data_IF_246531698701
#
_entry.id   IF_246531698701
#
_cell.length_a   1.000
_cell.length_b   1.000
_cell.length_c   1.000
_cell.angle_alpha   90.00
_cell.angle_beta   90.00
_cell.angle_gamma   90.00
#
_symmetry.space_group_name_H-M   'P 1'
#
loop_
_entity.id
_entity.type
_entity.pdbx_description
1 polymer ?
#
# COMPACT_ATOMS: atom_id res chain seq x y z
N UNK A 1 -13.75 6.51 28.45
CA UNK A 1 -14.25 5.64 26.61
C UNK A 1 -15.42 5.22 26.49
N UNK A 2 -15.77 4.98 25.39
CA UNK A 2 -16.64 4.80 25.19
C UNK A 2 -17.30 3.54 25.63
N UNK A 3 -18.57 3.22 26.39
CA UNK A 3 -18.99 2.13 26.92
C UNK A 3 -18.63 0.76 25.68
N UNK A 4 -17.98 -0.40 25.78
CA UNK A 4 -17.77 -0.85 25.02
C UNK A 4 -18.63 -1.82 24.23
N UNK A 5 -20.50 -1.92 24.71
CA UNK A 5 -21.41 -2.28 23.92
C UNK A 5 -21.54 -1.04 22.24
N UNK A 6 -20.91 -1.85 21.53
CA UNK A 6 -21.08 -1.50 19.86
C UNK A 6 -20.76 -1.05 19.26
N UNK A 7 -19.25 -1.23 19.19
CA UNK A 7 -17.92 -0.52 18.38
C UNK A 7 -18.39 -1.29 17.12
N UNK A 8 -19.33 -2.33 16.62
CA UNK A 8 -19.61 -3.14 15.48
C UNK A 8 -20.60 -1.88 14.73
N UNK A 9 -21.06 -1.51 15.30
CA UNK A 9 -22.46 -0.60 15.15
C UNK A 9 -21.27 0.58 14.46
N UNK A 10 -20.27 1.71 14.77
CA UNK A 10 -19.62 2.42 14.78
C UNK A 10 -18.72 1.87 12.96
N UNK A 11 -18.34 0.83 12.53
CA UNK A 11 -17.60 -0.07 11.70
C UNK A 11 -19.21 -0.05 10.44
N UNK A 12 -18.21 0.48 8.85
CA UNK A 12 -19.71 0.01 8.04
C UNK A 12 -18.34 -0.57 7.26
N UNK A 13 -18.33 -1.55 6.69
CA UNK A 13 -17.27 -2.35 5.60
C UNK A 13 -18.14 -2.06 4.08
N UNK A 14 -17.21 -1.58 3.26
CA UNK A 14 -17.83 -1.69 2.11
C UNK A 14 -16.69 -2.04 1.14
N UNK A 15 -17.03 -2.83 -0.27
CA UNK A 15 -16.45 -3.65 -1.31
C UNK A 15 -15.92 -2.28 -2.48
N UNK A 16 -14.75 -2.62 -2.76
CA UNK A 16 -14.61 -1.70 -3.96
C UNK A 16 -14.06 -3.24 -4.91
N UNK A 17 -14.11 -2.50 -5.83
CA UNK A 17 -14.23 -4.26 -7.06
C UNK A 17 -12.31 -3.57 -7.57
N UNK A 18 -11.75 -4.90 -7.44
CA UNK A 18 -10.20 -4.90 -7.81
C UNK A 18 -9.90 -4.73 -9.27
N UNK A 19 -11.25 -4.68 -10.66
CA UNK A 19 -11.09 -4.41 -11.54
C UNK A 19 -10.64 -5.91 -12.54
N UNK A 20 -10.17 -7.00 -12.15
CA UNK A 20 -10.18 -8.42 -12.46
C UNK A 20 -11.24 -8.64 -12.67
N UNK A 21 -11.40 -9.19 -14.38
CA UNK A 21 -12.29 -10.19 -15.02
C UNK A 21 -12.90 -11.16 -14.22
N UNK A 22 -13.99 -11.93 -13.55
CA UNK A 22 -14.22 -12.86 -13.25
C UNK A 22 -13.33 -14.13 -13.19
N UNK A 23 -12.59 -14.38 -15.06
CA UNK A 23 -12.18 -16.02 -15.34
C UNK A 23 -10.26 -14.90 -15.29
N UNK A 24 -10.15 -14.02 -14.85
CA UNK A 24 -8.68 -13.58 -14.42
C UNK A 24 -8.09 -14.49 -13.25
N UNK A 25 -6.74 -15.27 -13.71
CA UNK A 25 -5.74 -15.73 -12.46
C UNK A 25 -6.06 -15.18 -11.98
N UNK A 26 -6.46 -15.25 -10.25
CA UNK A 26 -6.17 -13.92 -9.27
C UNK A 26 -5.03 -14.68 -8.46
N UNK A 27 -4.30 -15.47 -8.65
CA UNK A 27 -2.70 -15.65 -8.45
C UNK A 27 -1.41 -15.08 -8.93
N UNK A 28 -1.75 -14.29 -9.85
CA UNK A 28 -1.14 -13.29 -10.63
C UNK A 28 -1.03 -12.06 -10.03
N UNK A 29 -0.15 -12.10 -9.28
CA UNK A 29 -0.03 -10.78 -8.20
C UNK A 29 0.37 -9.74 -8.83
N UNK A 30 0.94 -9.85 -9.72
CA UNK A 30 1.12 -8.29 -10.48
C UNK A 30 0.28 -7.91 -11.60
N UNK A 31 -0.58 -8.65 -12.08
CA UNK A 31 -1.78 -8.38 -12.45
C UNK A 31 -2.78 -7.87 -11.96
N UNK A 32 -2.90 -8.63 -10.54
CA UNK A 32 -3.79 -8.04 -9.45
C UNK A 32 -3.47 -6.27 -8.71
N UNK A 33 -2.03 -6.32 -8.78
CA UNK A 33 -1.69 -5.31 -8.20
C UNK A 33 -1.96 -3.84 -9.68
N UNK A 34 -1.47 -4.44 -11.02
CA UNK A 34 -1.96 -3.39 -11.72
C UNK A 34 -3.13 -3.18 -11.92
N UNK A 35 -4.31 -3.68 -11.63
CA UNK A 35 -5.71 -4.01 -11.81
C UNK A 35 -6.37 -2.66 -10.64
N UNK A 36 -6.00 -3.12 -9.33
CA UNK A 36 -6.35 -2.57 -7.99
C UNK A 36 -5.44 -1.22 -7.97
N UNK A 37 -3.98 -1.03 -8.87
CA UNK A 37 -3.82 0.66 -9.22
C UNK A 37 -4.49 1.09 -9.97
N UNK A 38 -5.53 0.58 -11.15
CA UNK A 38 -5.99 1.61 -12.00
C UNK A 38 -7.53 1.39 -11.62
N UNK A 39 -7.85 0.86 -10.95
CA UNK A 39 -9.95 1.07 -10.69
C UNK A 39 -9.83 1.44 -9.58
N UNK A 40 -9.26 0.58 -8.33
CA UNK A 40 -9.86 1.44 -6.94
C UNK A 40 -9.45 2.83 -6.50
N UNK A 41 -8.65 3.23 -7.08
CA UNK A 41 -8.56 4.76 -6.86
C UNK A 41 -9.93 5.99 -7.21
N UNK A 42 -10.20 5.36 -8.22
CA UNK A 42 -11.94 5.86 -9.23
C UNK A 42 -12.62 5.35 -8.27
N UNK A 43 -13.18 4.17 -7.73
CA UNK A 43 -13.90 3.85 -6.71
C UNK A 43 -13.69 4.58 -5.39
N UNK A 44 -12.61 4.75 -5.07
CA UNK A 44 -12.78 5.27 -3.58
C UNK A 44 -13.04 6.51 -3.87
N UNK A 45 -12.88 7.28 -5.38
CA UNK A 45 -13.07 9.05 -5.36
C UNK A 45 -15.00 8.76 -4.98
N UNK A 46 -15.01 7.55 -5.83
CA UNK A 46 -17.33 7.52 -6.16
C UNK A 46 -17.81 7.81 -4.58
N UNK A 47 -16.90 6.67 -3.74
CA UNK A 47 -17.40 6.44 -2.57
C UNK A 47 -17.23 7.48 -1.70
N UNK A 48 -16.29 8.05 -2.16
CA UNK A 48 -16.46 9.35 -1.11
C UNK A 48 -17.07 10.65 -1.23
N UNK A 49 -17.33 10.97 -2.55
CA UNK A 49 -18.86 11.87 -3.06
C UNK A 49 -19.62 11.16 -2.79
N UNK A 50 -20.28 9.93 -2.92
CA UNK A 50 -21.10 9.42 -2.44
C UNK A 50 -21.94 9.94 -0.89
N UNK A 51 -20.72 9.59 0.18
CA UNK A 51 -21.13 9.07 0.97
C UNK A 51 -21.03 11.45 1.84
N UNK A 52 -20.26 11.63 0.83
CA UNK A 52 -20.02 13.39 1.19
C UNK A 52 -21.34 14.39 0.65
N UNK A 53 -21.88 13.83 -0.43
CA UNK A 53 -23.01 14.34 -1.03
C UNK A 53 -24.54 13.79 0.23
N UNK A 54 -24.58 13.06 0.90
CA UNK A 54 -25.87 12.36 2.05
C UNK A 54 -25.79 13.59 2.72
N UNK A 55 -26.66 13.23 3.58
CA UNK A 55 -27.54 13.67 4.48
C UNK A 55 -26.46 13.26 6.13
N UNK A 56 -25.89 12.29 5.69
CA UNK A 56 -24.89 11.70 6.54
C UNK A 56 -23.52 12.19 6.94
N UNK A 57 -22.76 12.07 8.53
CA UNK A 57 -21.61 13.11 8.06
C UNK A 57 -20.59 12.38 7.31
N UNK A 58 -19.66 13.83 7.30
CA UNK A 58 -18.57 13.53 5.92
C UNK A 58 -17.41 12.84 6.38
N UNK A 59 -16.53 12.08 4.98
CA UNK A 59 -15.28 12.05 5.93
C UNK A 59 -14.14 13.46 6.30
N UNK A 60 -13.43 12.95 7.26
CA UNK A 60 -12.78 13.82 8.20
C UNK A 60 -11.00 13.35 7.45
N UNK A 61 -10.91 12.69 7.52
CA UNK A 61 -9.77 11.40 7.14
C UNK A 61 -9.84 10.69 6.76
N UNK A 62 -8.64 10.13 5.60
CA UNK A 62 -8.36 8.95 5.42
C UNK A 62 -7.44 7.70 5.72
N UNK A 63 -7.42 6.91 6.59
CA UNK A 63 -6.16 5.48 7.18
C UNK A 63 -6.56 4.59 6.01
N UNK A 64 -4.55 4.97 5.30
CA UNK A 64 -4.49 4.06 4.13
C UNK A 64 -3.07 3.04 5.08
N UNK A 65 -2.81 1.52 4.21
CA UNK A 65 -1.63 1.26 4.09
C UNK A 65 -1.14 2.02 3.68
N UNK A 66 0.52 1.68 3.80
CA UNK A 66 1.80 2.37 3.29
C UNK A 66 1.58 2.17 1.81
N UNK A 67 1.44 0.72 1.68
CA UNK A 67 1.79 0.30 0.13
C UNK A 67 0.52 0.97 -0.94
N UNK A 68 -0.48 0.79 -0.92
CA UNK A 68 -1.77 1.74 -0.88
C UNK A 68 -1.60 3.53 -1.41
N UNK A 69 -0.43 3.49 -1.79
CA UNK A 69 -0.31 5.33 -2.10
C UNK A 69 -1.12 5.93 -3.27
N UNK A 70 -1.70 5.11 -3.49
CA UNK A 70 -3.08 5.82 -4.52
C UNK A 70 -4.02 6.33 -3.55
N UNK A 71 -4.64 5.89 -2.50
CA UNK A 71 -5.77 5.96 -1.20
C UNK A 71 -5.14 7.48 -0.71
N UNK A 72 -3.67 7.65 -0.24
CA UNK A 72 -3.58 8.81 -0.20
C UNK A 72 -3.49 9.79 -0.98
N UNK A 73 -2.92 9.68 -2.37
CA UNK A 73 -3.27 10.69 -3.23
C UNK A 73 -4.43 10.94 -3.60
N UNK A 74 -5.54 10.14 -3.71
CA UNK A 74 -7.25 10.22 -3.98
C UNK A 74 -7.11 11.36 -2.46
N UNK A 75 -6.82 10.87 -1.34
CA UNK A 75 -7.12 11.80 -0.11
C UNK A 75 -7.15 13.80 -0.13
N UNK A 76 -5.34 13.64 -0.66
CA UNK A 76 -4.67 15.08 -1.02
C UNK A 76 -5.88 15.72 -1.97
N UNK A 77 -6.02 14.89 -3.54
CA UNK A 77 -6.67 15.54 -4.16
C UNK A 77 -7.97 16.22 -4.02
N UNK A 78 -8.88 15.33 -2.80
CA UNK A 78 -10.13 15.65 -2.55
C UNK A 78 -9.89 16.92 -1.49
N UNK A 79 -8.47 17.52 -0.45
CA UNK A 79 -8.77 18.04 0.65
C UNK A 79 -9.20 17.73 2.13
N UNK A 80 -8.56 16.05 1.85
CA UNK A 80 -9.04 14.86 2.97
C UNK A 80 -8.21 14.98 3.47
N UNK A 81 -7.79 14.60 5.27
CA UNK A 81 -6.59 14.62 5.94
C UNK A 81 -6.32 13.29 5.59
N UNK A 82 -5.12 12.84 5.40
CA UNK A 82 -4.92 11.86 5.43
C UNK A 82 -3.77 11.16 6.47
N UNK A 83 -3.50 9.79 6.85
CA UNK A 83 -2.65 9.22 7.77
C UNK A 83 -2.21 7.84 6.75
N UNK A 84 -1.02 7.44 6.84
CA UNK A 84 -0.89 6.36 6.02
C UNK A 84 0.01 5.45 7.53
N UNK A 85 -0.05 3.83 7.25
CA UNK A 85 0.21 3.28 8.12
C UNK A 85 1.17 1.80 7.29
N UNK A 86 2.11 1.23 8.14
CA UNK A 86 2.62 0.05 7.51
C UNK A 86 2.67 -0.92 8.61
N UNK A 87 2.00 -1.95 8.11
CA UNK A 87 1.45 -3.00 9.64
C UNK A 87 2.50 -4.05 9.62
N UNK A 88 3.84 -3.91 8.89
CA UNK A 88 4.89 -4.71 9.04
C UNK A 88 6.36 -4.20 9.75
N UNK A 89 7.07 -4.68 10.25
CA UNK A 89 8.59 -4.25 10.63
C UNK A 89 8.92 -2.90 9.87
N UNK A 90 9.52 -2.18 10.59
CA UNK A 90 10.02 -0.55 9.86
C UNK A 90 11.11 -0.90 9.14
N UNK A 91 12.46 -2.14 9.16
CA UNK A 91 13.04 -2.29 8.89
C UNK A 91 13.04 -2.93 7.81
N UNK A 92 11.87 -3.15 6.69
CA UNK A 92 11.43 -3.78 5.42
C UNK A 92 10.92 -2.27 4.78
N UNK A 93 10.41 -1.42 5.47
CA UNK A 93 10.35 -0.07 4.72
C UNK A 93 11.46 0.25 4.36
N UNK A 94 12.89 0.85 5.28
CA UNK A 94 13.74 1.17 4.95
C UNK A 94 14.18 1.44 3.04
N UNK A 95 14.44 -0.05 2.83
CA UNK A 95 14.74 -0.05 1.36
C UNK A 95 13.82 1.13 0.11
N UNK A 96 12.89 1.73 0.83
CA UNK A 96 11.80 2.29 -0.12
C UNK A 96 12.15 3.36 -0.31
N UNK A 97 12.93 4.43 0.83
CA UNK A 97 13.51 5.44 1.21
C UNK A 97 15.09 5.20 0.49
N UNK A 98 15.11 4.73 0.01
CA UNK A 98 16.77 4.60 -0.67
C UNK A 98 16.81 3.89 -1.95
N UNK A 99 16.02 3.82 -2.88
CA UNK A 99 15.48 3.30 -3.75
C UNK A 99 16.54 3.88 -5.27
N UNK A 100 16.55 5.09 -4.88
CA UNK A 100 17.11 5.96 -6.29
C UNK A 100 18.82 5.85 -5.88
N UNK A 101 19.38 5.49 -4.66
CA UNK A 101 20.48 5.58 -4.42
C UNK A 101 21.20 3.98 -4.50
N UNK A 102 20.17 3.15 -4.44
CA UNK A 102 20.27 1.34 -4.61
C UNK A 102 21.01 1.13 -5.94
N UNK A 103 20.07 1.66 -6.92
CA UNK A 103 20.05 2.06 -8.40
C UNK A 103 21.11 2.44 -8.76
N UNK A 104 21.64 3.47 -8.07
CA UNK A 104 22.76 4.56 -8.67
C UNK A 104 24.14 3.09 -8.35
N UNK A 105 24.19 3.03 -6.91
CA UNK A 105 25.32 2.16 -6.58
C UNK A 105 25.28 0.68 -7.05
N UNK A 106 24.34 0.04 -8.17
CA UNK A 106 23.83 -1.18 -8.82
C UNK A 106 23.95 -2.34 -7.69
N UNK A 107 22.83 -1.51 -6.84
CA UNK A 107 22.52 -3.09 -6.07
C UNK A 107 21.34 -3.15 -6.50
N UNK A 108 20.79 -2.49 -7.15
CA UNK A 108 19.29 -2.98 -7.57
C UNK A 108 19.20 -2.52 -9.32
N UNK A 109 18.16 -2.93 -10.21
CA UNK A 109 18.22 -2.26 -11.33
C UNK A 109 17.10 -1.27 -11.60
N UNK A 110 16.29 -0.76 -12.14
CA UNK A 110 15.40 0.25 -12.74
C UNK A 110 14.06 -0.39 -12.13
N UNK A 111 13.80 -2.16 -12.31
CA UNK A 111 12.85 -2.55 -11.98
C UNK A 111 13.02 -3.41 -10.52
N UNK A 112 13.81 -3.15 -9.39
CA UNK A 112 14.26 -2.81 -8.10
C UNK A 112 14.66 -4.52 -7.93
N UNK A 113 14.97 -5.17 -9.28
CA UNK A 113 16.11 -6.28 -9.20
C UNK A 113 17.01 -6.63 -8.63
N UNK A 114 17.53 -7.05 -7.43
CA UNK A 114 19.00 -7.34 -7.26
C UNK A 114 20.33 -7.92 -8.28
N UNK A 115 20.79 -6.87 -8.38
CA UNK A 115 21.74 -7.23 -9.55
C UNK A 115 22.87 -8.17 -9.16
N UNK A 116 23.35 -8.33 -8.06
CA UNK A 116 23.69 -9.50 -7.00
C UNK A 116 23.17 -9.80 -5.59
N UNK A 117 23.60 -11.14 -4.99
CA UNK A 117 23.14 -11.90 -3.67
C UNK A 117 23.92 -11.09 -3.23
N UNK A 118 24.07 -10.33 -2.46
CA UNK A 118 24.70 -9.51 -1.34
C UNK A 118 23.81 -9.07 0.24
N UNK A 119 24.54 -8.84 1.09
CA UNK A 119 24.29 -8.53 2.53
C UNK A 119 24.56 -7.03 2.37
N UNK A 120 23.64 -5.44 2.74
CA UNK A 120 23.72 -4.67 2.45
C UNK A 120 23.35 -3.83 3.73
N UNK A 121 24.06 -3.14 4.76
CA UNK A 121 23.49 -2.50 5.39
C UNK A 121 23.06 -0.83 5.07
N UNK A 122 21.56 -0.63 5.13
CA UNK A 122 21.20 0.59 5.06
C UNK A 122 21.77 1.89 6.03
N UNK A 123 21.52 1.68 7.18
CA UNK A 123 22.41 2.65 8.35
C UNK A 123 23.01 1.66 9.43
N UNK A 124 23.94 2.81 10.08
CA UNK A 124 24.89 1.99 11.45
C UNK A 124 23.35 1.04 11.97
N UNK A 125 22.42 1.89 12.16
CA UNK A 125 21.29 1.03 13.30
C UNK A 125 20.26 0.39 12.70
N UNK A 126 20.38 0.21 11.33
CA UNK A 126 19.67 -1.16 10.62
C UNK A 126 20.46 -2.53 10.93
N UNK A 127 19.89 -3.59 11.47
CA UNK A 127 20.95 -4.75 10.73
C UNK A 127 20.66 -5.22 9.11
N UNK A 128 22.10 -5.94 9.00
CA UNK A 128 22.30 -6.37 7.74
C UNK A 128 21.15 -6.76 7.33
N UNK A 129 21.40 -6.92 5.71
CA UNK A 129 19.60 -7.54 4.85
C UNK A 129 20.50 -8.19 3.93
N UNK A 130 20.25 -9.21 3.10
CA UNK A 130 19.76 -9.81 1.57
C UNK A 130 19.36 -8.86 1.29
N UNK A 131 19.97 -8.34 -0.50
CA UNK A 131 19.30 -7.80 -1.31
C UNK A 131 17.94 -8.77 -2.10
N UNK A 132 18.15 -9.83 -1.63
CA UNK A 132 17.14 -11.17 -2.53
C UNK A 132 15.98 -11.50 -0.99
N UNK A 133 16.32 -10.25 -0.19
CA UNK A 133 15.22 -10.60 1.00
C UNK A 133 14.69 -9.39 1.23
N UNK A 134 14.86 -8.32 0.19
CA UNK A 134 13.98 -7.29 0.27
C UNK A 134 12.57 -7.84 -0.51
N UNK A 135 11.60 -6.76 0.68
CA UNK A 135 10.11 -7.01 0.49
C UNK A 135 9.43 -7.26 -0.70
N UNK A 136 9.24 -6.48 -1.79
CA UNK A 136 9.09 -6.57 -3.18
C UNK A 136 9.50 -7.79 -4.09
N UNK A 137 10.74 -8.38 -4.05
CA UNK A 137 11.32 -9.50 -4.40
C UNK A 137 10.39 -10.40 -3.92
N UNK A 138 10.14 -10.70 -2.44
CA UNK A 138 8.95 -11.65 -2.30
C UNK A 138 7.55 -11.79 -2.68
N UNK A 139 7.19 -10.82 -3.30
CA UNK A 139 5.58 -10.52 -3.46
C UNK A 139 5.78 -11.59 -4.42
N UNK A 140 4.49 -12.60 -4.23
CA UNK A 140 4.36 -13.79 -5.22
C UNK A 140 5.63 -14.91 -5.12
N UNK A 141 5.80 -15.19 -3.90
CA UNK A 141 6.65 -17.04 -3.89
C UNK A 141 5.38 -17.68 -3.30
N UNK A 142 4.67 -18.25 -3.51
CA UNK A 142 3.86 -19.56 -2.99
C UNK A 142 4.78 -19.68 -1.73
N UNK A 143 4.77 -19.46 -0.51
CA UNK A 143 5.24 -20.45 0.68
C UNK A 143 4.26 -21.73 1.01
#
# INVERSE_FOLDING_TARGET
MPKTDNVRELIKMVSLPDGLESFDDKSDTGKLWASIIRVMPRELKVLIEWINGSESDKFSCIIAEASLGWAIEVAEKMGIKNEAFWPAVSVLFAPFFKISSLIDKGIIDSEGTPMKNQIIQLSQAMPPMKTTDFFWNRLGDEG
#
